data_IF_130627072519
#
_entry.id   IF_130627072519
#
_cell.length_a   1.000
_cell.length_b   1.000
_cell.length_c   1.000
_cell.angle_alpha   90.00
_cell.angle_beta   90.00
_cell.angle_gamma   90.00
#
_symmetry.space_group_name_H-M   'P 1'
#
loop_
_entity.id
_entity.type
_entity.pdbx_description
1 polymer ?
#
# COMPACT_ATOMS: atom_id res chain seq x y z
N UNK A 1 48.51 14.67 -52.25
CA UNK A 1 47.83 15.09 -51.58
C UNK A 1 46.69 14.45 -50.75
N UNK A 2 46.75 13.92 -49.69
CA UNK A 2 46.36 13.38 -48.37
C UNK A 2 44.83 12.25 -48.28
N UNK A 3 45.04 11.13 -48.54
CA UNK A 3 44.44 10.30 -48.03
C UNK A 3 44.31 9.50 -46.72
N UNK A 4 43.58 10.42 -46.00
CA UNK A 4 43.49 9.89 -44.57
C UNK A 4 42.41 9.33 -44.05
N UNK A 5 42.14 8.07 -43.91
CA UNK A 5 41.40 6.92 -42.96
C UNK A 5 40.79 7.84 -41.75
N UNK A 6 39.29 8.21 -41.93
CA UNK A 6 38.60 8.44 -40.22
C UNK A 6 37.74 6.82 -40.45
N UNK A 7 38.23 5.92 -39.33
CA UNK A 7 37.78 4.92 -38.84
C UNK A 7 37.21 5.69 -37.74
N UNK A 8 35.46 5.77 -37.90
CA UNK A 8 34.43 6.19 -37.12
C UNK A 8 34.05 5.26 -35.98
N UNK A 9 35.29 5.39 -34.77
CA UNK A 9 35.06 4.58 -33.61
C UNK A 9 33.84 4.73 -33.11
N UNK A 10 32.69 3.94 -33.23
CA UNK A 10 31.69 4.29 -32.99
C UNK A 10 31.45 3.20 -31.83
N UNK A 11 31.75 3.45 -30.16
CA UNK A 11 32.01 2.78 -29.60
C UNK A 11 30.13 2.34 -29.24
N UNK A 12 29.95 1.38 -29.46
CA UNK A 12 27.97 0.79 -28.93
C UNK A 12 28.71 0.16 -27.51
N UNK A 13 28.45 1.24 -26.81
CA UNK A 13 28.18 1.00 -25.15
C UNK A 13 26.82 0.43 -25.14
N UNK A 14 27.01 -1.01 -25.58
CA UNK A 14 25.54 -2.15 -25.21
C UNK A 14 25.57 -1.67 -23.76
N UNK A 15 24.77 -1.01 -22.46
CA UNK A 15 24.04 -1.23 -21.65
C UNK A 15 23.89 -2.89 -21.26
N UNK A 16 24.74 -3.64 -20.83
CA UNK A 16 25.10 -4.93 -20.41
C UNK A 16 23.86 -4.57 -19.22
N UNK A 17 22.70 -4.98 -19.53
CA UNK A 17 21.61 -5.05 -18.35
C UNK A 17 22.07 -6.34 -18.01
N UNK A 18 22.57 -6.43 -16.79
CA UNK A 18 22.93 -7.44 -15.59
C UNK A 18 21.76 -8.38 -15.63
N UNK A 19 22.33 -9.52 -16.08
CA UNK A 19 20.98 -10.50 -16.17
C UNK A 19 21.07 -10.78 -14.90
N UNK A 20 19.62 -10.83 -13.99
CA UNK A 20 18.99 -11.57 -12.68
C UNK A 20 19.63 -13.10 -12.70
N UNK A 21 20.18 -12.84 -11.57
CA UNK A 21 21.08 -14.37 -11.22
C UNK A 21 19.97 -15.22 -10.55
N UNK A 22 19.84 -16.35 -11.88
CA UNK A 22 18.55 -17.75 -10.73
C UNK A 22 19.07 -17.73 -9.30
N UNK A 23 20.60 -17.77 -9.28
CA UNK A 23 21.36 -18.27 -7.68
C UNK A 23 22.27 -17.17 -7.87
N UNK A 24 22.45 -17.01 -6.34
CA UNK A 24 23.59 -16.04 -5.61
C UNK A 24 24.50 -16.85 -4.81
N UNK A 25 26.22 -16.64 -5.13
CA UNK A 25 26.50 -17.10 -3.78
C UNK A 25 26.20 -16.55 -2.26
N UNK A 26 26.60 -17.65 -1.53
CA UNK A 26 26.83 -17.45 -0.38
C UNK A 26 27.51 -15.78 0.41
N UNK A 27 28.07 -15.68 -0.19
CA UNK A 27 29.14 -14.47 0.09
C UNK A 27 28.50 -13.13 -0.34
N UNK A 28 27.96 -13.40 -1.53
CA UNK A 28 27.57 -12.33 -2.00
C UNK A 28 25.86 -12.35 -1.64
N UNK A 29 24.99 -12.92 -0.88
CA UNK A 29 24.31 -12.84 -0.23
C UNK A 29 24.05 -12.33 1.23
N UNK A 30 25.23 -13.32 1.99
CA UNK A 30 25.60 -12.55 3.46
C UNK A 30 25.99 -10.95 3.25
N UNK A 31 26.99 -10.77 1.99
CA UNK A 31 27.32 -8.79 2.28
C UNK A 31 26.09 -8.21 1.89
N UNK A 32 25.32 -8.50 1.05
CA UNK A 32 24.44 -7.87 0.19
C UNK A 32 22.70 -7.88 0.64
N UNK A 33 22.54 -8.95 0.82
CA UNK A 33 21.08 -9.48 1.51
C UNK A 33 19.87 -9.66 0.21
N UNK A 34 19.29 -8.80 0.62
CA UNK A 34 18.40 -8.58 -1.01
C UNK A 34 18.50 -7.75 -2.17
N UNK A 35 19.56 -6.98 -1.68
CA UNK A 35 20.28 -6.66 -2.99
C UNK A 35 21.38 -7.08 -4.03
N UNK A 36 21.13 -8.34 -2.99
CA UNK A 36 22.41 -9.36 -3.78
C UNK A 36 21.60 -10.24 -5.56
N UNK A 37 20.20 -9.85 -5.76
CA UNK A 37 19.60 -9.98 -6.91
C UNK A 37 18.32 -8.60 -7.31
N UNK A 38 18.04 -7.83 -6.08
CA UNK A 38 17.52 -6.21 -6.41
C UNK A 38 18.18 -5.42 -6.35
N UNK A 39 19.62 -5.93 -6.94
CA UNK A 39 20.49 -4.28 -7.10
C UNK A 39 20.09 -3.58 -8.28
N UNK A 40 19.60 -2.18 -7.50
CA UNK A 40 19.28 -0.73 -8.21
C UNK A 40 17.68 -0.68 -7.83
N UNK A 41 17.11 -1.42 -6.61
CA UNK A 41 15.78 -1.34 -6.08
C UNK A 41 15.91 0.13 -5.49
N UNK A 42 14.95 1.26 -5.48
CA UNK A 42 15.37 2.18 -4.28
C UNK A 42 15.25 2.13 -3.32
N UNK A 43 15.45 3.19 -2.34
CA UNK A 43 15.35 3.51 -1.24
C UNK A 43 13.86 3.83 -0.79
N UNK A 44 13.00 3.17 -0.30
CA UNK A 44 11.71 3.27 0.19
C UNK A 44 11.41 5.23 0.44
N UNK A 45 12.50 5.28 1.19
CA UNK A 45 12.08 6.88 1.78
C UNK A 45 13.86 7.50 1.51
N UNK A 46 13.60 8.55 1.36
CA UNK A 46 15.66 9.65 0.98
C UNK A 46 16.37 9.00 2.26
N UNK A 47 17.41 8.58 1.34
CA UNK A 47 18.76 7.78 2.08
C UNK A 47 19.00 8.71 3.36
N UNK A 48 19.37 9.95 2.70
CA UNK A 48 19.42 10.26 4.52
C UNK A 48 18.19 11.22 5.98
N UNK A 49 17.13 10.32 5.22
CA UNK A 49 15.89 10.13 6.57
C UNK A 49 16.48 9.51 7.67
N UNK A 50 15.77 10.12 8.45
CA UNK A 50 15.75 9.76 9.94
C UNK A 50 14.98 8.23 9.77
N UNK A 51 13.79 7.94 8.90
CA UNK A 51 13.08 6.61 8.80
C UNK A 51 14.01 5.62 7.88
N UNK A 52 14.73 5.90 6.78
CA UNK A 52 15.79 5.13 6.56
C UNK A 52 16.84 4.53 7.42
N UNK A 53 17.43 5.11 8.24
CA UNK A 53 18.17 5.14 9.23
C UNK A 53 18.43 3.95 9.94
N UNK A 54 16.95 3.93 10.40
CA UNK A 54 16.36 3.43 11.42
C UNK A 54 15.89 1.97 11.08
N UNK A 55 15.61 2.01 9.17
CA UNK A 55 15.27 0.88 8.79
C UNK A 55 16.27 -0.36 8.62
N UNK A 56 17.31 0.88 8.02
CA UNK A 56 19.01 -0.09 7.96
C UNK A 56 19.69 -0.47 9.30
N UNK A 57 19.41 -0.34 10.26
CA UNK A 57 19.48 -0.61 11.61
C UNK A 57 19.03 -1.95 11.93
N UNK A 58 18.32 -1.69 11.97
CA UNK A 58 16.85 -3.00 12.39
C UNK A 58 17.16 -3.95 10.95
N UNK A 59 17.20 -3.74 10.37
CA UNK A 59 17.77 -4.78 8.43
C UNK A 59 19.22 -5.43 9.39
N UNK A 60 20.34 -4.19 9.84
CA UNK A 60 21.08 -5.03 9.84
C UNK A 60 21.19 -6.14 10.87
N UNK A 61 20.18 -6.07 12.43
CA UNK A 61 20.59 -7.02 13.20
C UNK A 61 19.57 -8.37 12.44
N UNK A 62 19.07 -8.29 11.66
CA UNK A 62 17.90 -9.23 10.77
C UNK A 62 18.75 -9.95 9.57
N UNK A 63 20.34 -9.66 9.06
CA UNK A 63 21.36 -10.12 8.33
C UNK A 63 20.63 -9.58 7.17
N UNK A 64 20.10 -7.89 6.92
CA UNK A 64 20.04 -7.59 5.82
C UNK A 64 20.11 -6.11 5.77
N UNK A 65 21.37 -5.44 5.10
CA UNK A 65 21.62 -4.33 5.61
C UNK A 65 21.03 -3.44 4.97
N UNK A 66 20.42 -3.44 3.63
CA UNK A 66 19.54 -2.67 3.26
C UNK A 66 17.91 -2.24 4.19
N UNK A 67 17.37 -2.99 5.17
CA UNK A 67 16.89 -3.19 5.42
C UNK A 67 14.91 -3.68 4.95
N UNK A 68 15.09 -3.98 4.10
CA UNK A 68 13.92 -4.90 2.97
C UNK A 68 13.47 -5.88 3.83
N UNK A 69 13.93 -6.85 4.71
CA UNK A 69 13.30 -7.93 5.75
C UNK A 69 12.40 -7.05 6.64
N UNK A 70 12.73 -5.46 6.93
CA UNK A 70 11.94 -5.71 7.96
C UNK A 70 10.38 -5.13 7.87
N UNK A 71 10.25 -5.14 6.52
CA UNK A 71 8.86 -4.29 6.56
C UNK A 71 8.38 -6.02 5.42
N UNK A 72 9.34 -6.69 4.74
CA UNK A 72 8.77 -7.98 3.32
C UNK A 72 9.29 -9.24 4.25
N UNK A 73 9.51 -9.06 5.25
CA UNK A 73 10.37 -10.36 5.57
C UNK A 73 10.96 -11.13 4.71
N UNK A 74 11.06 -12.27 4.55
CA UNK A 74 11.74 -13.17 4.13
C UNK A 74 12.79 -13.71 4.77
N UNK A 75 14.17 -14.16 3.64
CA UNK A 75 15.26 -14.69 4.25
C UNK A 75 16.48 -14.33 3.22
N UNK A 76 16.83 -12.90 4.00
CA UNK A 76 18.34 -12.29 3.49
C UNK A 76 19.68 -13.08 3.08
N UNK A 77 19.69 -14.59 3.32
CA UNK A 77 20.64 -15.42 3.42
C UNK A 77 20.05 -16.80 1.95
N UNK A 78 18.59 -16.27 1.52
CA UNK A 78 18.28 -17.14 0.51
C UNK A 78 19.00 -17.05 -0.58
N UNK A 79 19.80 -18.10 -1.69
CA UNK A 79 20.66 -18.04 -2.54
C UNK A 79 19.45 -17.77 -3.64
N UNK A 80 18.31 -18.53 -3.91
CA UNK A 80 17.37 -18.29 -5.06
C UNK A 80 16.36 -17.77 -4.68
N UNK A 81 15.42 -17.25 -5.78
CA UNK A 81 14.30 -16.37 -5.60
C UNK A 81 13.15 -17.55 -4.41
N UNK A 82 13.20 -18.60 -4.33
CA UNK A 82 12.15 -19.36 -3.45
C UNK A 82 12.47 -19.39 -2.21
N UNK A 83 14.15 -19.38 -1.66
CA UNK A 83 14.96 -19.54 -0.80
C UNK A 83 14.26 -18.12 0.04
N UNK A 84 14.80 -16.83 -0.56
CA UNK A 84 14.86 -15.57 -0.40
C UNK A 84 12.95 -14.74 -0.15
N UNK A 85 12.44 -15.46 -0.57
CA UNK A 85 10.54 -14.92 -0.59
C UNK A 85 10.22 -16.15 0.59
N UNK A 86 11.07 -16.48 1.33
CA UNK A 86 10.51 -17.83 2.24
C UNK A 86 10.41 -17.21 3.96
N UNK A 87 9.43 -17.27 4.57
CA UNK A 87 9.69 -17.07 6.01
C UNK A 87 9.83 -15.80 6.46
N UNK A 88 10.39 -15.36 7.80
CA UNK A 88 10.87 -14.20 7.86
C UNK A 88 12.30 -14.09 9.35
N UNK A 89 13.11 -13.00 9.58
CA UNK A 89 14.28 -13.36 10.31
C UNK A 89 13.08 -12.96 11.05
N UNK A 90 14.05 -14.30 12.51
CA UNK A 90 13.83 -14.89 13.85
C UNK A 90 14.01 -13.65 14.63
N UNK A 91 15.48 -12.63 14.48
CA UNK A 91 15.45 -11.52 15.03
C UNK A 91 14.15 -10.30 15.21
N UNK A 92 13.52 -10.33 14.04
CA UNK A 92 12.22 -9.43 14.09
C UNK A 92 10.85 -10.47 14.68
N UNK A 93 11.15 -11.27 14.92
CA UNK A 93 9.77 -12.28 15.41
C UNK A 93 8.84 -11.41 16.24
N UNK A 94 9.06 -10.59 17.33
CA UNK A 94 8.61 -10.34 18.16
C UNK A 94 7.92 -9.08 17.69
N UNK A 95 7.65 -8.13 16.60
CA UNK A 95 6.62 -6.82 16.30
C UNK A 95 7.45 -6.81 14.49
N UNK A 96 7.99 -7.52 13.75
CA UNK A 96 8.22 -7.56 12.70
C UNK A 96 7.12 -8.59 11.67
N UNK A 97 7.40 -8.87 10.50
CA UNK A 97 6.81 -10.07 9.71
C UNK A 97 7.17 -11.45 9.82
N UNK A 98 5.82 -12.37 10.11
CA UNK A 98 5.83 -13.23 10.12
C UNK A 98 6.52 -14.44 9.01
N UNK A 99 6.47 -13.74 8.06
CA UNK A 99 6.18 -14.65 6.67
C UNK A 99 6.84 -13.40 5.41
N UNK A 100 7.12 -13.75 4.52
CA UNK A 100 7.33 -12.72 2.89
C UNK A 100 5.99 -12.46 2.83
N UNK A 101 5.78 -11.20 2.44
CA UNK A 101 5.04 -9.42 2.19
C UNK A 101 5.18 -9.24 1.07
N UNK A 102 4.58 -9.69 0.17
CA UNK A 102 4.74 -9.00 -1.55
C UNK A 102 4.30 -7.53 -1.14
N UNK A 103 3.09 -7.02 -0.41
CA UNK A 103 2.65 -5.51 -0.41
C UNK A 103 2.53 -5.53 1.37
N UNK A 104 3.76 -4.89 1.87
CA UNK A 104 3.90 -4.59 3.24
C UNK A 104 2.94 -3.42 3.52
N UNK A 105 2.31 -2.87 2.87
CA UNK A 105 1.78 -1.95 2.72
C UNK A 105 0.20 -1.90 3.57
N UNK A 106 -0.51 -3.53 3.16
CA UNK A 106 -1.48 -3.92 3.24
C UNK A 106 -2.16 -3.75 4.73
N UNK A 107 -3.66 -3.47 4.52
CA UNK A 107 -3.88 -2.76 6.76
C UNK A 107 -4.09 -4.46 7.22
N UNK A 108 -4.05 -5.60 6.49
CA UNK A 108 -4.21 -6.82 7.20
C UNK A 108 -3.00 -7.77 7.89
N UNK A 109 -1.94 -6.76 7.55
CA UNK A 109 -0.98 -7.44 8.37
C UNK A 109 0.09 -6.14 8.51
N UNK A 110 -0.08 -4.74 8.27
CA UNK A 110 0.55 -3.30 8.94
C UNK A 110 0.21 -3.48 10.48
N UNK A 111 -0.03 -4.11 11.04
CA UNK A 111 0.94 -3.91 12.93
C UNK A 111 2.43 -4.54 12.90
N UNK A 112 3.03 -5.26 12.14
CA UNK A 112 3.53 -6.34 11.46
C UNK A 112 4.87 -5.56 10.71
N UNK A 113 4.32 -4.39 9.97
CA UNK A 113 4.80 -3.51 8.82
C UNK A 113 5.11 -2.68 9.38
N UNK A 114 4.15 -1.14 9.32
CA UNK A 114 4.45 0.02 9.42
C UNK A 114 4.35 0.23 11.13
N UNK A 115 3.19 -0.41 11.50
CA UNK A 115 3.03 -0.17 12.65
C UNK A 115 3.73 -0.86 13.92
N UNK A 116 4.86 -1.55 13.46
CA UNK A 116 6.53 -1.02 14.21
C UNK A 116 6.84 -0.19 14.72
N UNK A 117 6.56 0.80 13.73
CA UNK A 117 7.20 2.39 14.13
C UNK A 117 6.81 3.54 14.43
N UNK A 118 5.11 2.96 13.77
CA UNK A 118 4.12 3.89 13.57
C UNK A 118 2.55 3.17 14.66
N UNK A 119 2.65 3.29 15.73
CA UNK A 119 1.89 2.33 16.62
C UNK A 119 0.45 3.08 16.11
N UNK A 120 -0.32 2.09 16.52
CA UNK A 120 -1.75 2.67 16.07
C UNK A 120 -1.91 3.20 14.57
N UNK A 121 -1.07 3.24 13.73
CA UNK A 121 -1.72 3.79 12.59
C UNK A 121 -2.73 2.52 11.60
N UNK A 122 -2.09 1.63 11.85
CA UNK A 122 -2.82 0.57 11.16
C UNK A 122 -4.72 0.42 11.54
N UNK A 123 -4.57 0.95 13.39
CA UNK A 123 -5.86 0.96 13.99
C UNK A 123 -6.60 1.77 12.78
N UNK A 124 -5.57 2.92 13.31
CA UNK A 124 -6.78 4.08 12.67
C UNK A 124 -6.79 4.20 11.36
N UNK A 125 -6.68 3.60 10.48
CA UNK A 125 -6.92 3.31 9.23
C UNK A 125 -7.71 2.29 8.85
N UNK A 126 -7.81 1.32 9.75
CA UNK A 126 -8.99 0.09 9.90
C UNK A 126 -10.46 1.31 10.14
N UNK A 127 -10.04 2.23 11.05
CA UNK A 127 -11.66 3.10 11.65
C UNK A 127 -11.62 4.02 10.68
N UNK A 128 -10.74 4.63 9.72
CA UNK A 128 -11.00 5.34 8.70
C UNK A 128 -11.87 5.41 7.69
N UNK A 129 -12.94 6.37 7.08
CA UNK A 129 -13.93 6.76 5.72
C UNK A 129 -13.43 6.21 4.97
N UNK A 130 -12.43 6.01 4.41
CA UNK A 130 -11.78 5.43 3.15
C UNK A 130 -11.28 3.97 3.69
N UNK A 131 -11.71 3.61 5.01
CA UNK A 131 -11.55 2.19 4.74
C UNK A 131 -12.80 1.15 5.37
N UNK A 132 -14.02 1.97 6.04
CA UNK A 132 -15.38 1.71 6.33
C UNK A 132 -16.28 2.48 5.21
N UNK A 133 -16.30 3.47 4.47
CA UNK A 133 -16.98 3.43 3.46
C UNK A 133 -18.35 3.86 4.07
N UNK A 134 -18.51 3.93 5.19
CA UNK A 134 -19.59 3.90 6.07
C UNK A 134 -20.62 4.56 5.63
N UNK A 135 -20.28 5.98 5.19
CA UNK A 135 -21.17 7.74 4.42
C UNK A 135 -21.74 6.63 3.58
N UNK A 136 -20.87 6.25 2.68
CA UNK A 136 -21.39 5.97 1.28
C UNK A 136 -22.33 4.89 1.14
N UNK A 137 -21.92 3.64 1.76
CA UNK A 137 -22.84 2.42 1.93
C UNK A 137 -24.72 2.63 2.55
N UNK A 138 -24.30 3.82 3.76
CA UNK A 138 -25.47 4.39 4.02
C UNK A 138 -26.15 4.82 2.91
N UNK A 139 -26.09 6.07 1.95
CA UNK A 139 -26.42 6.76 1.61
C UNK A 139 -26.79 5.78 0.08
N UNK A 140 -26.06 4.49 -0.24
CA UNK A 140 -26.51 4.01 -1.42
C UNK A 140 -27.69 3.15 -0.56
N UNK A 141 -27.52 2.56 0.35
CA UNK A 141 -28.39 1.51 1.16
C UNK A 141 -29.87 2.35 1.44
N UNK A 142 -29.96 3.53 1.74
CA UNK A 142 -31.22 4.66 2.16
C UNK A 142 -31.72 4.71 0.76
N UNK A 143 -31.23 5.16 0.06
CA UNK A 143 -31.91 5.34 -1.38
C UNK A 143 -32.72 4.36 -2.17
N UNK A 144 -31.97 2.78 -1.93
CA UNK A 144 -32.80 2.01 -2.11
C UNK A 144 -33.96 0.83 -1.19
N UNK A 145 -34.11 1.99 -0.15
CA UNK A 145 -35.43 1.85 1.07
C UNK A 145 -34.83 0.77 2.30
N UNK A 146 -33.32 1.27 2.62
CA UNK A 146 -33.26 0.48 4.33
C UNK A 146 -33.75 0.45 4.80
N UNK A 147 -34.68 0.24 5.81
CA UNK A 147 -34.93 1.40 7.29
C UNK A 147 -33.91 1.16 8.23
N UNK A 148 -32.79 0.21 8.16
CA UNK A 148 -31.97 0.43 9.21
C UNK A 148 -30.75 1.87 9.03
N UNK A 149 -30.75 2.18 7.52
CA UNK A 149 -30.08 3.53 7.08
C UNK A 149 -30.78 4.89 7.25
N UNK A 150 -32.14 4.94 8.04
CA UNK A 150 -32.68 5.88 7.84
C UNK A 150 -32.25 6.61 9.11
N UNK A 151 -32.71 8.31 9.00
CA UNK A 151 -32.31 9.23 10.19
C UNK A 151 -30.80 9.51 10.70
N UNK A 152 -30.03 9.18 9.22
CA UNK A 152 -28.72 9.68 9.50
C UNK A 152 -28.23 7.99 10.19
N UNK A 153 -28.35 7.02 10.14
CA UNK A 153 -27.82 5.94 10.63
C UNK A 153 -26.83 5.41 9.73
N UNK A 154 -25.82 5.20 10.29
CA UNK A 154 -24.42 4.19 9.52
C UNK A 154 -24.76 2.72 10.49
N UNK A 155 -25.28 2.00 10.11
CA UNK A 155 -25.03 0.62 11.20
C UNK A 155 -24.15 0.14 9.99
N UNK A 156 -23.45 0.08 8.62
CA UNK A 156 -22.73 -0.79 8.26
C UNK A 156 -21.50 0.09 7.54
N UNK A 157 -20.22 -1.03 7.56
CA UNK A 157 -19.02 -0.65 6.83
C UNK A 157 -18.75 -1.93 5.88
N UNK A 158 -17.71 -1.87 5.68
CA UNK A 158 -16.95 -3.05 4.39
C UNK A 158 -16.30 -3.83 5.10
N UNK A 159 -16.25 -3.80 6.46
CA UNK A 159 -16.02 -4.51 7.56
C UNK A 159 -16.90 -4.51 8.82
N UNK A 160 -16.56 -5.40 9.55
CA UNK A 160 -16.88 -5.14 11.51
C UNK A 160 -15.97 -4.23 12.16
N UNK A 161 -15.86 -3.32 12.42
CA UNK A 161 -15.35 -2.61 13.13
C UNK A 161 -15.45 -1.74 14.52
N UNK A 162 -14.78 -2.26 15.00
CA UNK A 162 -15.39 -1.45 16.54
C UNK A 162 -14.31 -0.06 17.20
N UNK A 163 -14.60 1.21 17.30
CA UNK A 163 -13.78 2.03 18.09
C UNK A 163 -14.11 1.59 19.26
N UNK A 164 -12.55 1.42 20.11
CA UNK A 164 -12.17 1.10 21.26
C UNK A 164 -11.44 1.62 22.04
N UNK A 165 -10.51 3.21 21.24
CA UNK A 165 -9.92 4.33 21.90
C UNK A 165 -10.84 5.46 22.66
N UNK A 166 -12.58 5.28 22.00
CA UNK A 166 -13.48 6.17 22.23
C UNK A 166 -13.66 7.43 21.34
N UNK A 167 -14.68 8.01 21.96
CA UNK A 167 -15.11 9.34 20.91
C UNK A 167 -14.03 10.39 21.05
N UNK A 168 -12.81 10.63 21.30
CA UNK A 168 -11.86 11.76 21.03
C UNK A 168 -11.14 11.24 20.97
N UNK A 169 -10.49 12.00 19.54
CA UNK A 169 -9.36 11.70 18.80
C UNK A 169 -7.93 11.63 19.34
N UNK A 170 -7.18 10.42 19.44
CA UNK A 170 -6.19 10.32 19.49
C UNK A 170 -5.22 11.21 19.46
N UNK A 171 -5.28 11.50 17.96
CA UNK A 171 -4.37 13.20 17.35
C UNK A 171 -5.09 14.01 17.01
N UNK A 172 -3.93 15.44 16.87
CA UNK A 172 -4.84 16.49 16.55
C UNK A 172 -4.59 17.33 17.47
N UNK A 173 -4.86 18.77 17.26
CA UNK A 173 -4.93 19.92 18.14
C UNK A 173 -5.70 19.94 19.04
N UNK A 174 -5.97 20.70 20.15
CA UNK A 174 -6.89 20.31 21.45
C UNK A 174 -8.01 21.07 20.55
N UNK A 175 -8.27 21.87 19.94
CA UNK A 175 -9.05 22.84 18.73
C UNK A 175 -9.95 21.97 17.77
N UNK A 176 -8.95 20.56 17.31
CA UNK A 176 -9.73 20.06 16.63
C UNK A 176 -10.43 18.85 17.47
N UNK A 177 -10.10 18.70 18.34
CA UNK A 177 -10.52 17.59 19.30
C UNK A 177 -11.70 18.23 20.02
N UNK A 178 -11.96 19.43 20.09
CA UNK A 178 -12.97 20.26 21.07
C UNK A 178 -14.34 19.99 19.71
N UNK A 179 -13.55 20.48 18.45
CA UNK A 179 -14.45 20.22 17.42
C UNK A 179 -15.48 19.13 17.07
N UNK A 180 -14.36 17.87 17.26
CA UNK A 180 -14.61 16.52 16.41
C UNK A 180 -16.07 16.25 17.80
N UNK A 181 -15.32 16.39 19.00
CA UNK A 181 -16.38 16.08 20.54
C UNK A 181 -17.61 16.36 19.82
N UNK A 182 -17.57 17.87 19.81
CA UNK A 182 -19.19 18.48 19.56
C UNK A 182 -19.47 18.59 18.40
N UNK A 183 -18.79 17.97 17.18
CA UNK A 183 -19.51 17.33 15.92
C UNK A 183 -20.35 16.19 16.19
N UNK A 184 -19.64 15.05 16.80
CA UNK A 184 -20.19 13.36 17.43
C UNK A 184 -21.37 13.97 18.04
N UNK A 185 -21.30 14.68 19.49
CA UNK A 185 -22.53 15.17 20.01
C UNK A 185 -23.64 15.60 19.30
N UNK A 186 -23.58 16.44 18.36
CA UNK A 186 -24.73 16.88 17.15
C UNK A 186 -25.19 15.94 16.46
N UNK A 187 -24.14 14.61 15.91
CA UNK A 187 -25.11 13.71 14.87
C UNK A 187 -24.44 12.38 15.34
N UNK A 188 -24.76 11.94 16.53
CA UNK A 188 -24.38 10.72 17.33
C UNK A 188 -24.44 9.30 16.32
N UNK A 189 -25.56 9.47 15.19
CA UNK A 189 -25.86 8.49 14.38
C UNK A 189 -24.87 8.35 12.91
N UNK A 190 -24.01 9.35 12.88
CA UNK A 190 -22.97 9.69 11.58
C UNK A 190 -21.81 9.38 12.20
N UNK A 191 -21.30 9.12 13.88
CA UNK A 191 -20.27 8.59 14.68
C UNK A 191 -20.71 7.25 15.32
N UNK A 192 -21.00 6.46 14.49
CA UNK A 192 -21.43 4.86 15.29
C UNK A 192 -20.00 5.06 15.87
N UNK A 193 -19.67 4.14 17.63
CA UNK A 193 -18.81 3.43 18.24
C UNK A 193 -18.36 1.87 17.59
N UNK A 194 -19.60 0.84 16.71
CA UNK A 194 -19.02 0.02 15.61
C UNK A 194 -20.01 0.01 14.56
N UNK A 195 -19.40 -0.65 13.69
CA UNK A 195 -19.98 -0.59 12.58
C UNK A 195 -19.45 -2.28 11.98
N UNK A 196 -21.12 -2.92 11.85
CA UNK A 196 -21.43 -4.02 10.75
C UNK A 196 -20.72 -4.10 9.66
N UNK A 197 -20.20 -5.43 9.06
CA UNK A 197 -19.75 -5.43 7.75
C UNK A 197 -21.35 -5.59 7.10
N UNK A 198 -21.17 -5.13 5.77
CA UNK A 198 -22.83 -5.04 5.12
C UNK A 198 -22.62 -6.69 4.80
N UNK A 199 -24.23 -6.73 4.51
CA UNK A 199 -24.83 -8.20 4.17
C UNK A 199 -24.55 -8.71 3.39
N UNK A 200 -24.29 -10.15 2.48
CA UNK A 200 -24.49 -10.62 1.36
C UNK A 200 -25.49 -10.75 1.10
N UNK A 201 -26.10 -10.83 -0.36
CA UNK A 201 -27.64 -11.25 -1.33
C UNK A 201 -27.36 -12.29 -2.25
N UNK A 202 -27.94 -13.40 -2.36
CA UNK A 202 -27.53 -14.32 -3.44
C UNK A 202 -28.22 -13.96 -4.84
N UNK A 203 -27.98 -14.10 -5.87
CA UNK A 203 -29.00 -14.18 -7.47
C UNK A 203 -30.41 -14.33 -6.78
N UNK A 204 -30.85 -15.38 -6.21
CA UNK A 204 -31.84 -15.92 -5.82
C UNK A 204 -32.59 -15.02 -4.75
N UNK A 205 -32.26 -14.25 -3.84
CA UNK A 205 -32.33 -13.32 -2.95
C UNK A 205 -32.86 -11.98 -3.68
N UNK A 206 -31.96 -11.63 -4.46
CA UNK A 206 -32.33 -10.46 -5.32
C UNK A 206 -33.19 -10.46 -6.49
N UNK A 207 -33.26 -11.53 -7.02
CA UNK A 207 -34.56 -11.83 -8.23
C UNK A 207 -35.82 -11.80 -7.10
N UNK A 208 -35.94 -12.11 -5.78
CA UNK A 208 -37.36 -12.29 -4.94
C UNK A 208 -37.50 -10.86 -3.96
N UNK A 209 -36.26 -10.11 -3.92
CA UNK A 209 -36.44 -8.49 -3.13
C UNK A 209 -35.42 -7.96 -3.77
N UNK A 210 -35.72 -7.03 -5.11
CA UNK A 210 -35.48 -6.58 -6.38
C UNK A 210 -33.95 -5.66 -5.29
N UNK A 211 -34.64 -5.03 -4.14
CA UNK A 211 -33.62 -3.90 -2.83
C UNK A 211 -32.27 -4.77 -2.73
N UNK A 212 -32.29 -6.07 -2.66
CA UNK A 212 -30.84 -6.87 -1.89
C UNK A 212 -30.07 -6.28 -3.46
N UNK A 213 -29.96 -6.23 -4.59
CA UNK A 213 -29.24 -5.81 -5.79
C UNK A 213 -28.24 -4.39 -5.06
N UNK A 214 -28.62 -3.71 -4.66
CA UNK A 214 -28.12 -2.40 -3.49
C UNK A 214 -26.63 -3.08 -3.27
N UNK A 215 -26.95 -4.28 -2.18
CA UNK A 215 -25.72 -5.04 -1.38
C UNK A 215 -24.76 -5.81 -2.28
N UNK A 216 -25.27 -6.09 -3.88
CA UNK A 216 -24.06 -6.82 -4.51
C UNK A 216 -23.96 -5.29 -5.39
N UNK A 217 -24.14 -4.72 -5.77
CA UNK A 217 -24.03 -3.28 -6.14
C UNK A 217 -22.91 -2.86 -5.39
N UNK A 218 -22.94 -2.67 -4.56
CA UNK A 218 -21.66 -1.75 -3.65
C UNK A 218 -20.85 -2.73 -3.49
N UNK A 219 -21.09 -4.25 -3.39
CA UNK A 219 -19.53 -4.84 -3.34
C UNK A 219 -18.84 -5.08 -4.68
N UNK A 220 -19.53 -5.07 -5.85
CA UNK A 220 -18.86 -5.23 -7.18
C UNK A 220 -18.61 -4.07 -7.61
N UNK A 221 -19.26 -3.08 -7.37
CA UNK A 221 -18.76 -2.01 -8.50
C UNK A 221 -18.02 -0.72 -7.29
N UNK A 222 -18.44 -0.90 -5.80
CA UNK A 222 -17.95 0.10 -4.86
C UNK A 222 -16.53 -0.17 -4.10
N UNK A 223 -16.74 -1.44 -3.21
CA UNK A 223 -15.99 -2.17 -2.57
C UNK A 223 -14.51 -2.78 -3.40
N UNK A 224 -14.96 -2.77 -4.74
CA UNK A 224 -13.86 -3.49 -5.56
C UNK A 224 -12.27 -2.47 -5.52
N UNK A 225 -12.42 -1.31 -5.21
CA UNK A 225 -11.25 -0.39 -5.16
C UNK A 225 -10.76 0.40 -3.69
N UNK A 226 -11.25 -0.27 -2.71
CA UNK A 226 -11.09 0.31 -1.56
C UNK A 226 -9.97 -0.18 -0.31
N UNK A 227 -9.68 0.36 0.17
CA UNK A 227 -8.20 0.36 0.79
C UNK A 227 -7.77 -1.06 1.48
N UNK A 228 -9.08 -2.52 1.39
CA UNK A 228 -8.51 -3.57 2.00
C UNK A 228 -8.33 -4.28 0.68
N UNK A 229 -8.64 -3.96 -0.62
CA UNK A 229 -8.24 -5.04 -1.30
C UNK A 229 -7.29 -4.52 -2.87
N UNK A 230 -6.13 -5.42 -3.27
CA UNK A 230 -5.78 -5.10 -4.20
C UNK A 230 -6.21 -4.83 -5.77
N UNK A 231 -5.92 -3.51 -6.28
CA UNK A 231 -6.76 -3.25 -7.33
C UNK A 231 -7.04 -3.90 -8.33
N UNK A 232 -7.69 -3.48 -9.32
CA UNK A 232 -7.94 -4.97 -10.60
C UNK A 232 -6.72 -4.55 -11.50
N UNK A 233 -5.94 -5.44 -11.94
CA UNK A 233 -4.77 -5.66 -12.93
C UNK A 233 -4.79 -4.87 -14.16
N UNK A 234 -5.67 -3.92 -14.21
CA UNK A 234 -5.71 -3.25 -15.66
C UNK A 234 -5.72 -1.81 -15.81
N UNK A 235 -5.66 -1.25 -16.71
CA UNK A 235 -4.72 -0.04 -17.19
C UNK A 235 -6.18 1.26 -16.53
N UNK A 236 -4.97 1.80 -15.56
CA UNK A 236 -5.50 3.05 -14.41
C UNK A 236 -6.38 2.11 -12.99
N UNK A 237 -6.36 0.89 -13.14
CA UNK A 237 -7.00 0.59 -11.53
C UNK A 237 -5.42 -0.63 -10.84
N UNK A 238 -4.45 -0.30 -10.83
CA UNK A 238 -3.21 -0.86 -10.57
C UNK A 238 -2.77 0.18 -9.26
N UNK A 239 -2.71 -0.21 -8.01
CA UNK A 239 -2.63 0.13 -6.99
C UNK A 239 -2.18 -1.00 -5.70
N UNK A 240 -1.38 -0.76 -4.42
CA UNK A 240 -1.24 -2.01 -3.65
C UNK A 240 -2.23 -1.87 -3.07
N UNK A 241 -2.45 -2.40 -1.10
CA UNK A 241 -3.52 -2.50 -0.42
C UNK A 241 -2.93 -1.26 0.42
N UNK A 242 -3.93 -0.96 1.54
CA UNK A 242 -3.26 -0.29 2.79
C UNK A 242 -2.73 1.04 2.59
N UNK A 243 -2.22 0.97 2.87
CA UNK A 243 -1.01 2.32 3.75
C UNK A 243 -0.46 2.53 1.69
N UNK A 244 -0.13 1.01 1.07
CA UNK A 244 0.55 1.39 -0.31
C UNK A 244 -0.48 1.84 -1.69
N UNK A 245 -2.11 1.59 -1.00
CA UNK A 245 -3.01 2.09 -1.97
C UNK A 245 -2.84 3.72 -2.55
N UNK A 246 -2.38 4.51 -1.52
CA UNK A 246 -2.13 5.57 -1.75
C UNK A 246 -0.24 6.16 -1.64
N UNK A 247 0.15 5.52 -0.80
CA UNK A 247 1.82 6.08 -0.16
C UNK A 247 2.86 5.11 -1.83
N UNK A 248 2.52 4.20 -2.05
CA UNK A 248 3.28 3.95 -3.23
C UNK A 248 1.89 4.02 -5.12
N UNK A 249 3.20 4.94 -5.84
CA UNK A 249 2.37 5.68 -6.89
C UNK A 249 2.77 4.34 -7.84
N UNK A 250 1.87 3.75 -8.51
CA UNK A 250 1.55 3.40 -9.96
C UNK A 250 1.48 4.36 -10.91
N UNK A 251 1.92 4.32 -12.20
CA UNK A 251 0.88 4.65 -13.54
C UNK A 251 0.12 4.03 -14.25
N UNK A 252 -0.45 4.64 -14.80
CA UNK A 252 -1.92 4.20 -15.52
C UNK A 252 -1.58 3.10 -16.35
N UNK A 253 -0.54 2.94 -16.71
CA UNK A 253 -0.16 1.86 -17.46
C UNK A 253 0.42 0.77 -16.72
N UNK A 254 0.27 1.15 -15.84
CA UNK A 254 1.16 -0.03 -14.48
C UNK A 254 2.57 -0.49 -14.73
N UNK A 255 3.44 0.54 -14.95
CA UNK A 255 4.59 -0.03 -15.68
C UNK A 255 6.20 0.60 -14.51
N UNK A 256 7.11 -0.31 -14.20
CA UNK A 256 8.40 0.09 -13.13
C UNK A 256 9.19 1.02 -13.90
N UNK A 257 9.19 1.98 -13.32
CA UNK A 257 10.27 2.93 -13.80
C UNK A 257 11.70 3.34 -13.00
N UNK A 258 11.99 2.20 -11.87
CA UNK A 258 12.60 1.65 -11.25
C UNK A 258 13.94 1.22 -12.29
N UNK A 259 14.84 0.86 -11.27
CA UNK A 259 16.25 0.41 -11.57
C UNK A 259 16.79 -1.52 -11.12
N UNK A 260 15.44 -1.52 -10.09
CA UNK A 260 15.38 -3.47 -10.13
C UNK A 260 15.61 -4.01 -11.19
N UNK A 261 16.92 -5.03 -11.76
CA UNK A 261 16.69 -5.60 -12.85
C UNK A 261 15.76 -6.95 -12.66
N UNK A 262 15.08 -7.29 -11.40
CA UNK A 262 14.29 -8.63 -11.42
C UNK A 262 12.72 -7.91 -11.58
N UNK A 263 12.57 -6.87 -12.10
CA UNK A 263 10.92 -6.12 -12.85
C UNK A 263 11.24 -5.97 -13.63
N UNK A 264 10.18 -7.00 -14.78
CA UNK A 264 10.12 -6.59 -16.09
C UNK A 264 9.35 -5.29 -16.31
N UNK A 265 10.36 -4.20 -16.87
CA UNK A 265 9.53 -2.73 -17.43
C UNK A 265 8.43 -2.75 -18.56
N UNK A 266 8.70 -4.43 -19.43
CA UNK A 266 6.92 -4.40 -20.00
C UNK A 266 6.53 -5.10 -19.39
N UNK A 267 6.11 -5.03 -18.46
CA UNK A 267 5.40 -6.04 -17.48
C UNK A 267 4.72 -5.36 -16.63
N UNK A 268 3.45 -5.36 -16.62
CA UNK A 268 2.49 -4.32 -16.07
C UNK A 268 1.89 -5.06 -14.75
N UNK A 269 1.28 -3.94 -13.64
CA UNK A 269 1.25 -4.52 -12.60
C UNK A 269 2.23 -3.81 -11.29
N UNK A 270 2.74 -3.15 -11.40
CA UNK A 270 4.48 -2.76 -10.83
C UNK A 270 3.97 -1.40 -10.51
N UNK A 271 4.31 -0.75 -9.32
CA UNK A 271 4.55 0.77 -8.97
C UNK A 271 5.63 1.37 -10.05
N UNK A 272 5.18 2.20 -10.19
CA UNK A 272 6.47 3.29 -10.36
C UNK A 272 7.56 3.01 -10.17
N UNK A 273 8.49 3.27 -8.58
CA UNK A 273 9.55 2.86 -8.06
C UNK A 273 9.04 2.35 -6.82
N UNK A 274 10.10 2.18 -6.43
CA UNK A 274 10.23 1.59 -5.01
C UNK A 274 10.43 2.46 -3.88
N UNK A 275 9.44 3.74 -3.72
CA UNK A 275 9.27 5.13 -2.84
C UNK A 275 8.01 5.28 -2.34
N UNK A 276 7.93 5.79 -1.33
CA UNK A 276 6.80 6.20 -0.56
C UNK A 276 6.08 7.86 -1.01
N UNK A 277 5.15 8.23 -0.98
CA UNK A 277 5.23 9.78 -1.47
C UNK A 277 3.88 9.80 0.36
N UNK A 278 4.16 11.16 1.09
CA UNK A 278 3.26 11.33 1.61
C UNK A 278 2.49 12.73 2.42
N UNK A 279 3.84 13.50 3.06
CA UNK A 279 3.84 14.98 3.04
C UNK A 279 4.87 15.14 1.47
N UNK A 280 4.87 16.60 1.33
CA UNK A 280 5.16 17.16 0.33
C UNK A 280 7.28 17.50 0.68
N UNK A 281 7.08 17.80 1.70
CA UNK A 281 8.83 17.42 2.15
C UNK A 281 9.72 16.13 2.18
N UNK A 282 8.74 14.63 1.94
CA UNK A 282 9.69 13.75 1.84
C UNK A 282 10.05 13.58 0.12
N UNK A 283 9.97 14.89 -0.43
CA UNK A 283 10.64 14.50 -1.80
C UNK A 283 10.23 13.65 -2.67
N UNK A 284 9.87 13.99 -4.05
CA UNK A 284 8.97 13.00 -5.16
C UNK A 284 9.84 12.11 -5.21
N UNK A 285 9.15 11.04 -6.55
CA UNK A 285 9.47 9.79 -7.68
C UNK A 285 10.83 10.35 -8.33
N UNK A 286 10.18 11.25 -8.90
CA UNK A 286 11.21 12.06 -9.93
C UNK A 286 11.89 13.33 -9.05
N UNK A 287 13.00 13.49 -9.88
CA UNK A 287 13.54 14.89 -9.34
C UNK A 287 12.99 16.65 -9.94
N UNK A 288 12.97 16.93 -8.73
CA UNK A 288 11.63 18.35 -8.97
C UNK A 288 10.19 18.17 -8.54
N UNK A 289 9.97 16.92 -8.21
CA UNK A 289 8.62 16.19 -8.06
C UNK A 289 8.52 16.43 -6.80
N UNK A 290 6.98 16.51 -6.65
CA UNK A 290 6.91 17.20 -4.73
C UNK A 290 6.57 15.52 -4.16
N UNK A 291 7.27 15.22 -2.96
CA UNK A 291 6.88 14.14 -2.32
C UNK A 291 5.38 13.92 -1.92
N UNK A 292 4.09 14.95 -2.11
CA UNK A 292 2.97 14.92 -1.56
C UNK A 292 2.41 13.88 -2.42
N UNK A 293 1.09 13.11 -1.92
CA UNK A 293 0.32 12.44 -2.77
C UNK A 293 -0.47 13.18 -4.18
N UNK A 294 -0.28 12.71 -5.32
CA UNK A 294 -0.74 13.20 -6.04
C UNK A 294 -2.06 13.10 -6.29
N UNK A 295 -2.68 14.23 -6.52
CA UNK A 295 -4.69 14.11 -6.56
C UNK A 295 -5.19 13.13 -7.64
N UNK A 296 -3.95 12.44 -8.55
CA UNK A 296 -4.58 11.53 -9.23
C UNK A 296 -4.58 10.10 -8.84
N UNK A 297 -4.00 9.99 -7.68
CA UNK A 297 -3.99 8.69 -6.91
C UNK A 297 -5.48 8.78 -6.58
N UNK A 298 -5.73 10.51 -5.93
CA UNK A 298 -7.22 10.03 -5.80
C UNK A 298 -8.64 9.84 -6.97
N UNK A 299 -7.92 10.11 -7.86
CA UNK A 299 -8.79 9.66 -9.42
C UNK A 299 -8.85 8.16 -9.50
N UNK A 300 -7.66 7.84 -9.42
CA UNK A 300 -7.83 6.17 -9.81
C UNK A 300 -9.15 5.56 -8.88
N UNK A 301 -9.07 5.83 -7.96
CA UNK A 301 -10.17 5.46 -6.82
C UNK A 301 -11.57 6.16 -7.00
N UNK A 302 -11.92 6.77 -7.29
CA UNK A 302 -12.63 8.04 -7.10
C UNK A 302 -13.51 8.45 -8.57
N UNK A 303 -12.56 8.12 -9.37
CA UNK A 303 -13.01 8.59 -11.14
C UNK A 303 -12.83 7.34 -12.23
N UNK A 304 -12.35 6.05 -11.58
CA UNK A 304 -12.19 4.90 -12.49
C UNK A 304 -11.15 5.29 -12.95
N UNK A 305 -10.29 6.11 -13.03
CA UNK A 305 -9.08 6.35 -13.98
C UNK A 305 -9.63 7.34 -15.49
#
# INVERSE_FOLDING_TARGET
MKRWLWIALAALVMLAWAQVPEKVSPEVAAQKGCLSCHEGIEDIVPANSGMMAQIKAFGAMAGDPAGCVVCHGGNPKGLTAEEAHAGAPEALAARGPKTFYPDPGSIWIADRTCGQCHPGYDYRLNLALMQTEAGKIQGNLHTWGFPETWDGKTPYGNYDVKDTDGKVPQVGTEAYKAYMAELMEMYPQAFPGELKQIPEASPEEVQADPKLAALTYQRHDCQRCHVGVNGREKRGDYRGMGCSSCHILYGDEGFYEGSDPTVKRGERGHPLKHRIVATREIGGIHEGASGGIPTATCNSCHNRG
#
